data_IF_641588669253
#
_entry.id   IF_641588669253
#
_cell.length_a   1.000
_cell.length_b   1.000
_cell.length_c   1.000
_cell.angle_alpha   90.00
_cell.angle_beta   90.00
_cell.angle_gamma   90.00
#
_symmetry.space_group_name_H-M   'P 1'
#
loop_
_entity.id
_entity.type
_entity.pdbx_description
1 polymer ?
#
# COMPACT_ATOMS: atom_id res chain seq x y z
N UNK A 1 -92.17 30.33 36.90
CA UNK A 1 -91.05 29.91 38.33
C UNK A 1 -90.31 29.06 37.92
N UNK A 2 -88.94 28.95 37.44
CA UNK A 2 -87.84 29.70 37.90
C UNK A 2 -86.92 29.96 36.98
N UNK A 3 -86.31 30.98 36.79
CA UNK A 3 -85.03 30.96 36.20
C UNK A 3 -83.84 30.79 35.94
N UNK A 4 -83.42 29.95 34.77
CA UNK A 4 -82.10 30.63 34.47
C UNK A 4 -81.36 30.54 33.26
N UNK A 5 -80.83 30.97 32.63
CA UNK A 5 -80.51 31.12 31.05
C UNK A 5 -79.50 30.84 30.18
N UNK A 6 -78.90 30.18 29.03
CA UNK A 6 -77.49 30.36 28.42
C UNK A 6 -78.71 31.15 26.85
N UNK A 7 -77.80 31.79 26.18
CA UNK A 7 -76.47 31.10 25.54
C UNK A 7 -75.79 32.62 24.96
N UNK A 8 -75.22 32.23 24.16
CA UNK A 8 -73.88 31.78 23.79
C UNK A 8 -72.18 32.97 23.27
N UNK A 9 -71.61 31.61 23.09
CA UNK A 9 -70.63 32.63 21.66
C UNK A 9 -69.23 33.41 21.80
N UNK A 10 -68.17 32.52 21.21
CA UNK A 10 -67.16 33.05 21.00
C UNK A 10 -66.34 34.23 21.36
N UNK A 11 -64.73 33.95 21.42
CA UNK A 11 -64.27 34.64 21.71
C UNK A 11 -62.73 33.74 20.66
N UNK A 12 -61.94 35.30 20.14
CA UNK A 12 -61.54 34.12 18.35
C UNK A 12 -60.09 34.35 19.07
N UNK A 13 -59.39 33.47 18.03
CA UNK A 13 -58.16 33.29 17.55
C UNK A 13 -57.38 34.87 17.45
N UNK A 14 -56.40 35.06 18.20
CA UNK A 14 -55.39 35.89 17.81
C UNK A 14 -53.52 34.85 17.45
N UNK A 15 -53.55 34.47 16.73
CA UNK A 15 -52.75 33.68 16.07
C UNK A 15 -51.56 34.75 14.91
N UNK A 16 -50.87 35.12 16.09
CA UNK A 16 -49.98 36.51 15.75
C UNK A 16 -48.71 35.93 15.34
N UNK A 17 -47.69 35.30 14.28
CA UNK A 17 -46.67 36.02 13.76
C UNK A 17 -45.61 36.33 14.63
N UNK A 18 -44.35 35.15 14.53
CA UNK A 18 -43.15 35.64 14.88
C UNK A 18 -42.15 34.37 14.30
N UNK A 19 -42.89 33.85 12.96
CA UNK A 19 -42.29 33.07 12.65
C UNK A 19 -40.88 33.57 11.73
N UNK A 20 -40.18 34.21 12.36
CA UNK A 20 -38.72 34.67 11.79
C UNK A 20 -38.07 33.31 11.24
N UNK A 21 -38.00 32.99 10.32
CA UNK A 21 -38.01 32.29 9.17
C UNK A 21 -36.17 32.65 9.00
N UNK A 22 -35.52 32.27 9.86
CA UNK A 22 -34.18 31.43 9.76
C UNK A 22 -33.68 30.91 8.76
N UNK A 23 -34.19 31.37 7.54
CA UNK A 23 -33.13 30.65 6.15
C UNK A 23 -32.02 31.41 6.67
N UNK A 24 -31.39 29.88 7.19
CA UNK A 24 -29.86 30.15 7.24
C UNK A 24 -30.02 28.84 6.16
N UNK A 25 -29.25 29.99 5.19
CA UNK A 25 -28.74 28.70 3.81
C UNK A 25 -27.55 28.36 4.60
N UNK A 26 -27.77 26.93 4.77
CA UNK A 26 -26.61 25.96 5.07
C UNK A 26 -26.51 25.97 4.03
N UNK A 27 -25.00 27.00 3.73
CA UNK A 27 -24.07 26.43 2.82
C UNK A 27 -23.88 24.85 2.82
N UNK A 28 -23.80 24.55 1.25
CA UNK A 28 -23.36 22.84 1.72
C UNK A 28 -22.22 22.68 2.23
N UNK A 29 -22.43 21.86 3.59
CA UNK A 29 -21.16 21.50 4.28
C UNK A 29 -19.84 21.24 2.76
N UNK A 30 -19.58 21.83 2.28
CA UNK A 30 -18.33 21.24 1.15
C UNK A 30 -17.67 20.12 1.46
N UNK A 31 -17.93 18.79 1.06
CA UNK A 31 -17.43 17.73 1.84
C UNK A 31 -15.79 17.98 2.18
N UNK A 32 -15.15 18.34 3.35
CA UNK A 32 -13.83 18.36 3.58
C UNK A 32 -13.26 16.92 3.83
N UNK A 33 -12.81 16.97 2.80
CA UNK A 33 -11.10 15.70 2.62
C UNK A 33 -11.08 15.55 5.00
N UNK A 34 -11.12 14.21 5.04
CA UNK A 34 -10.35 14.26 5.98
C UNK A 34 -9.72 14.53 6.95
N UNK A 35 -8.80 15.36 6.17
CA UNK A 35 -7.78 16.26 7.00
C UNK A 35 -6.09 15.05 7.44
N UNK A 36 -5.18 15.60 7.82
CA UNK A 36 -4.44 15.08 8.29
C UNK A 36 -4.49 13.51 8.83
N UNK A 37 -3.29 12.59 9.10
CA UNK A 37 -3.71 11.40 9.47
C UNK A 37 -3.69 11.51 11.04
N UNK A 38 -2.61 12.51 11.61
CA UNK A 38 -2.19 12.77 12.77
C UNK A 38 -0.77 12.06 13.30
N UNK A 39 -0.20 11.25 12.29
CA UNK A 39 0.96 10.57 12.49
C UNK A 39 2.03 11.40 12.39
N UNK A 40 1.76 12.32 11.99
CA UNK A 40 2.77 13.53 12.17
C UNK A 40 2.86 14.48 13.26
N UNK A 41 3.51 14.24 13.97
CA UNK A 41 4.73 14.28 15.53
C UNK A 41 5.71 15.44 15.29
N UNK A 42 5.86 16.89 15.96
CA UNK A 42 6.90 17.28 16.42
C UNK A 42 7.73 16.87 17.21
N UNK A 43 7.08 15.65 18.05
CA UNK A 43 7.86 15.14 19.47
C UNK A 43 8.42 13.78 18.39
N UNK A 44 9.67 13.51 18.45
CA UNK A 44 10.29 12.14 18.22
C UNK A 44 9.28 10.94 19.07
N UNK A 45 9.29 9.82 18.28
CA UNK A 45 8.64 8.95 19.37
C UNK A 45 7.42 8.89 19.97
N UNK A 46 6.79 10.07 19.74
CA UNK A 46 5.44 10.16 21.20
C UNK A 46 4.46 8.95 20.45
N UNK A 47 3.34 7.96 21.16
CA UNK A 47 2.21 7.56 20.76
C UNK A 47 1.70 8.56 19.96
N UNK A 48 0.79 8.51 18.70
CA UNK A 48 -0.39 8.78 18.34
C UNK A 48 -1.50 7.98 17.97
N UNK A 49 -2.37 8.50 17.71
CA UNK A 49 -3.30 7.69 16.99
C UNK A 49 -3.41 8.33 15.59
N UNK A 50 -3.64 7.02 14.72
CA UNK A 50 -4.35 7.28 13.33
C UNK A 50 -5.47 7.65 12.87
N UNK A 51 -6.14 9.06 12.63
CA UNK A 51 -7.20 9.63 12.06
C UNK A 51 -7.16 8.85 10.65
N UNK A 52 -7.71 7.75 10.44
CA UNK A 52 -8.25 6.97 9.21
C UNK A 52 -9.71 6.63 9.21
N UNK A 53 -10.33 7.17 8.18
CA UNK A 53 -11.67 7.01 7.63
C UNK A 53 -12.14 5.51 7.62
N UNK A 54 -13.16 4.80 8.17
CA UNK A 54 -13.82 4.07 7.62
C UNK A 54 -13.71 3.28 6.43
N UNK A 55 -12.89 2.64 5.98
CA UNK A 55 -12.00 1.88 4.71
C UNK A 55 -13.39 0.99 4.03
N UNK A 56 -13.97 1.26 2.85
CA UNK A 56 -15.10 0.53 2.20
C UNK A 56 -14.18 -1.36 1.58
N UNK A 57 -15.08 -2.05 1.37
CA UNK A 57 -14.88 -3.15 0.32
C UNK A 57 -14.31 -2.55 -0.71
N UNK A 58 -13.40 -3.43 -1.77
CA UNK A 58 -13.00 -3.33 -2.95
C UNK A 58 -14.47 -4.57 -3.65
N UNK A 59 -14.15 -4.37 -4.63
CA UNK A 59 -15.06 -5.33 -5.36
C UNK A 59 -15.05 -4.58 -6.90
N UNK A 60 -13.99 -5.12 -7.83
CA UNK A 60 -13.73 -4.45 -9.13
C UNK A 60 -13.40 -5.48 -10.45
N UNK A 61 -13.37 -4.83 -11.13
CA UNK A 61 -12.65 -5.31 -12.75
C UNK A 61 -11.34 -5.48 -12.48
N UNK A 62 -10.60 -6.10 -12.91
CA UNK A 62 -9.01 -6.24 -12.51
C UNK A 62 -8.49 -7.25 -13.68
N UNK A 63 -7.06 -6.83 -13.93
CA UNK A 63 -6.60 -7.83 -14.74
C UNK A 63 -5.45 -8.56 -13.88
N UNK A 64 -4.72 -9.86 -14.25
CA UNK A 64 -4.26 -10.49 -14.01
C UNK A 64 -3.02 -11.26 -15.17
N UNK A 65 -1.70 -11.16 -14.69
CA UNK A 65 -0.59 -11.38 -16.03
C UNK A 65 0.29 -11.58 -15.13
N UNK A 66 0.56 -12.75 -16.19
CA UNK A 66 2.31 -13.68 -16.08
C UNK A 66 3.25 -13.02 -16.83
N UNK A 67 4.33 -13.06 -16.73
CA UNK A 67 5.46 -12.12 -17.25
C UNK A 67 6.63 -13.87 -17.17
N UNK A 68 7.14 -13.90 -17.97
CA UNK A 68 8.08 -15.01 -18.81
C UNK A 68 9.18 -14.74 -19.38
N UNK A 69 10.49 -14.33 -18.75
CA UNK A 69 11.54 -13.66 -19.22
C UNK A 69 11.80 -12.09 -19.50
N UNK A 70 10.77 -11.56 -18.27
CA UNK A 70 10.06 -10.03 -18.11
C UNK A 70 9.35 -9.72 -19.29
N UNK A 71 8.76 -10.80 -20.32
CA UNK A 71 8.11 -10.21 -21.08
C UNK A 71 6.27 -11.08 -21.11
N UNK A 72 5.65 -10.09 -21.55
CA UNK A 72 4.42 -10.27 -20.80
C UNK A 72 3.69 -11.46 -21.94
N UNK A 73 3.13 -12.91 -20.89
CA UNK A 73 3.23 -13.75 -21.97
C UNK A 73 1.61 -13.75 -22.19
N UNK A 74 1.05 -13.76 -21.02
CA UNK A 74 -0.38 -14.04 -21.13
C UNK A 74 -1.10 -13.15 -19.72
N UNK A 75 -2.28 -12.73 -20.46
CA UNK A 75 -2.82 -11.68 -19.23
C UNK A 75 -4.57 -12.55 -19.37
N UNK A 76 -5.44 -12.12 -18.41
CA UNK A 76 -6.33 -12.60 -17.88
C UNK A 76 -7.45 -11.57 -17.12
N UNK A 77 -8.68 -11.22 -17.67
CA UNK A 77 -9.78 -10.36 -17.12
C UNK A 77 -10.13 -11.38 -15.74
N UNK A 78 -9.32 -10.56 -14.45
CA UNK A 78 -10.37 -10.77 -13.11
C UNK A 78 -11.25 -9.88 -12.45
N UNK A 79 -12.11 -10.29 -11.38
CA UNK A 79 -12.36 -9.77 -10.45
C UNK A 79 -12.05 -9.79 -9.22
N UNK A 80 -11.01 -8.82 -8.79
CA UNK A 80 -10.55 -8.76 -7.12
C UNK A 80 -11.70 -8.35 -6.23
N UNK A 81 -11.97 -8.64 -5.17
CA UNK A 81 -12.57 -8.87 -3.68
C UNK A 81 -11.61 -8.44 -2.77
N UNK A 82 -12.15 -7.37 -1.91
CA UNK A 82 -11.46 -7.57 -0.69
C UNK A 82 -12.43 -6.47 0.74
N UNK A 83 -12.48 -7.16 1.39
CA UNK A 83 -13.22 -7.33 2.38
C UNK A 83 -13.07 -5.78 3.26
N UNK A 84 -14.08 -5.24 3.83
CA UNK A 84 -13.57 -3.62 4.62
C UNK A 84 -12.26 -4.03 5.47
N UNK A 85 -11.60 -3.37 5.58
CA UNK A 85 -10.06 -3.79 6.53
C UNK A 85 -10.51 -3.51 7.82
N UNK A 86 -10.41 -4.44 8.90
CA UNK A 86 -10.28 -4.71 9.99
C UNK A 86 -9.08 -4.56 10.72
N UNK A 87 -8.77 -3.09 11.57
CA UNK A 87 -8.02 -2.83 12.40
C UNK A 87 -7.52 -3.93 13.55
N UNK A 88 -6.11 -4.41 13.11
CA UNK A 88 -5.43 -5.39 14.01
C UNK A 88 -4.16 -4.77 15.06
N UNK A 89 -3.91 -3.59 14.76
CA UNK A 89 -2.99 -2.46 15.53
C UNK A 89 -2.91 -1.62 14.98
N UNK A 90 -2.02 -0.39 15.54
CA UNK A 90 -2.08 0.78 14.78
C UNK A 90 -1.07 0.77 13.29
N UNK A 91 -1.81 1.50 12.71
CA UNK A 91 -1.88 1.01 11.23
C UNK A 91 -1.30 -0.09 10.59
N UNK A 92 -1.91 -0.68 10.99
CA UNK A 92 -2.04 -2.77 10.25
C UNK A 92 -3.52 -2.91 10.35
N UNK A 93 -3.74 -3.77 9.18
CA UNK A 93 -4.89 -3.99 8.93
C UNK A 93 -5.42 -5.20 8.47
N UNK A 94 -6.21 -6.23 8.39
CA UNK A 94 -6.60 -7.55 7.85
C UNK A 94 -7.57 -7.30 7.36
N UNK A 95 -7.38 -8.06 5.82
CA UNK A 95 -9.02 -7.95 4.80
C UNK A 95 -8.55 -9.51 4.41
N UNK A 96 -10.46 -9.72 4.14
CA UNK A 96 -10.42 -11.08 3.66
C UNK A 96 -10.01 -10.49 2.10
N UNK A 97 -9.24 -11.42 0.99
CA UNK A 97 -8.85 -11.06 -0.15
C UNK A 97 -9.11 -12.61 -0.93
N UNK A 98 -9.57 -12.01 -2.08
CA UNK A 98 -10.02 -12.93 -3.62
C UNK A 98 -10.01 -12.88 -4.87
N UNK A 99 -9.88 -13.61 -5.25
CA UNK A 99 -9.39 -13.22 -7.27
C UNK A 99 -10.59 -14.18 -7.70
N UNK A 100 -11.42 -13.34 -8.43
CA UNK A 100 -12.41 -14.65 -9.55
C UNK A 100 -12.03 -14.13 -10.93
N UNK A 101 -12.37 -15.34 -11.89
CA UNK A 101 -12.09 -14.60 -13.31
C UNK A 101 -13.67 -13.44 -13.10
N UNK A 102 -13.50 -13.19 -15.00
CA UNK A 102 -15.11 -12.30 -15.00
C UNK A 102 -16.00 -12.92 -15.50
N UNK A 103 -15.72 -14.00 -15.22
CA UNK A 103 -17.54 -15.24 -14.98
C UNK A 103 -17.77 -15.78 -13.20
N UNK A 104 -17.26 -14.76 -12.82
CA UNK A 104 -17.68 -14.81 -11.22
C UNK A 104 -17.05 -16.56 -10.52
N UNK A 105 -16.23 -17.23 -11.49
CA UNK A 105 -15.63 -18.64 -11.13
C UNK A 105 -14.03 -18.22 -10.10
N UNK A 106 -14.08 -18.47 -8.58
CA UNK A 106 -13.10 -18.41 -8.29
C UNK A 106 -11.89 -19.30 -8.34
N UNK A 107 -10.79 -17.96 -8.56
CA UNK A 107 -9.60 -18.52 -8.71
C UNK A 107 -8.70 -18.96 -7.65
N UNK A 108 -8.83 -17.58 -6.49
CA UNK A 108 -7.78 -17.03 -5.81
C UNK A 108 -8.24 -16.97 -4.58
N UNK A 109 -7.92 -17.59 -3.04
CA UNK A 109 -8.21 -17.34 -1.72
C UNK A 109 -7.06 -16.41 -1.39
N UNK A 110 -7.41 -15.79 -0.18
CA UNK A 110 -6.26 -15.73 0.39
C UNK A 110 -6.56 -15.86 1.81
N UNK A 111 -5.31 -16.08 2.83
CA UNK A 111 -5.50 -15.73 3.83
C UNK A 111 -5.88 -13.99 4.36
N UNK A 112 -5.93 -13.66 5.67
CA UNK A 112 -6.45 -11.85 5.40
C UNK A 112 -5.23 -11.35 5.25
N UNK A 113 -5.49 -11.08 3.89
CA UNK A 113 -4.20 -9.31 3.60
C UNK A 113 -3.85 -8.80 4.48
N UNK A 114 -2.56 -8.43 4.84
CA UNK A 114 -1.81 -7.57 5.44
C UNK A 114 -2.16 -6.48 4.85
N UNK A 115 -2.31 -5.30 5.76
CA UNK A 115 -2.24 -3.81 4.94
C UNK A 115 -1.64 -3.11 5.68
N UNK A 116 -0.49 -3.13 5.50
CA UNK A 116 0.43 -1.72 6.60
C UNK A 116 0.26 -0.47 6.02
N UNK A 117 -0.48 0.43 6.91
CA UNK A 117 -1.09 1.60 6.79
C UNK A 117 0.61 2.57 6.78
N UNK A 118 0.61 3.80 5.60
CA UNK A 118 1.75 4.56 4.62
C UNK A 118 2.07 5.48 5.51
N UNK A 119 0.83 6.29 4.62
CA UNK A 119 0.87 7.89 4.36
C UNK A 119 -0.17 7.78 3.65
N UNK A 120 -1.12 9.35 4.04
CA UNK A 120 -1.78 10.19 3.12
C UNK A 120 -1.32 11.58 2.51
N UNK A 121 -2.09 11.45 1.17
CA UNK A 121 -2.01 13.07 0.49
C UNK A 121 -3.16 13.32 0.01
N UNK A 122 -3.17 14.59 -1.23
CA UNK A 122 -4.28 14.93 -1.45
C UNK A 122 -3.56 15.26 -2.64
N UNK A 123 -4.65 14.92 -3.79
CA UNK A 123 -4.74 14.75 -5.54
C UNK A 123 -5.65 15.20 -6.04
N UNK A 124 -5.20 16.23 -7.23
CA UNK A 124 -6.56 17.03 -7.92
C UNK A 124 -5.89 16.41 -9.19
N UNK A 125 -7.60 15.49 -10.00
CA UNK A 125 -8.10 14.95 -10.62
C UNK A 125 -7.97 15.81 -11.89
N UNK A 126 -7.60 15.83 -13.45
CA UNK A 126 -7.73 16.48 -14.76
C UNK A 126 -9.07 17.31 -14.68
N UNK A 127 -10.08 16.70 -13.99
CA UNK A 127 -11.56 17.40 -13.69
C UNK A 127 -11.73 18.54 -12.90
N UNK A 128 -10.68 18.91 -12.09
CA UNK A 128 -10.45 19.67 -10.80
C UNK A 128 -11.32 19.01 -9.73
N UNK A 129 -11.36 17.53 -9.23
CA UNK A 129 -12.00 16.68 -8.32
C UNK A 129 -10.63 16.44 -7.35
N UNK A 130 -11.10 16.89 -5.95
CA UNK A 130 -9.93 17.08 -5.19
C UNK A 130 -10.27 15.31 -4.45
N UNK A 131 -9.22 14.47 -4.33
CA UNK A 131 -8.94 13.37 -3.50
C UNK A 131 -8.34 13.09 -2.09
N UNK A 132 -8.73 12.61 -1.50
CA UNK A 132 -7.87 12.37 -0.34
C UNK A 132 -7.05 10.85 -0.22
N UNK A 133 -5.92 10.80 -0.50
CA UNK A 133 -5.60 9.49 -0.47
C UNK A 133 -4.96 8.80 0.31
N UNK A 134 -5.30 7.41 0.87
CA UNK A 134 -4.47 6.19 1.68
C UNK A 134 -3.98 5.19 1.31
N UNK A 135 -2.23 4.76 1.27
CA UNK A 135 -2.01 4.15 0.92
C UNK A 135 -1.44 2.78 1.79
N UNK A 136 -1.64 1.46 1.67
CA UNK A 136 -0.77 0.42 2.15
C UNK A 136 0.07 0.06 1.53
N UNK A 137 1.34 -0.76 2.15
CA UNK A 137 2.11 -1.76 1.95
C UNK A 137 1.23 -2.66 2.15
N UNK A 138 1.26 -3.96 0.80
CA UNK A 138 0.00 -5.18 1.00
C UNK A 138 1.17 -6.39 0.71
N UNK A 139 0.36 -7.26 1.66
CA UNK A 139 1.13 -8.51 2.02
C UNK A 139 0.35 -9.45 1.95
N UNK A 140 0.18 -10.83 1.67
CA UNK A 140 -0.75 -11.90 1.26
C UNK A 140 -0.20 -12.92 0.83
N UNK A 141 -0.73 -14.05 1.39
CA UNK A 141 -0.48 -15.59 1.09
C UNK A 141 -1.54 -15.65 0.33
N UNK A 142 -1.84 -16.41 -0.72
CA UNK A 142 -2.96 -16.97 -1.74
C UNK A 142 -2.93 -18.37 -1.77
N UNK A 143 -4.09 -19.06 -2.02
CA UNK A 143 -4.28 -20.26 -2.40
C UNK A 143 -4.74 -20.50 -3.65
N UNK A 144 -5.01 -21.54 -4.07
CA UNK A 144 -5.81 -21.74 -5.22
C UNK A 144 -6.84 -22.72 -4.92
N UNK A 145 -7.84 -21.87 -5.29
CA UNK A 145 -9.16 -22.73 -5.07
C UNK A 145 -9.56 -24.31 -5.81
N UNK A 146 -9.73 -25.11 -5.00
CA UNK A 146 -10.16 -26.78 -5.51
C UNK A 146 -11.06 -26.68 -6.88
N UNK A 147 -10.30 -27.11 -7.97
CA UNK A 147 -10.80 -27.44 -9.19
C UNK A 147 -10.62 -26.50 -9.96
N UNK A 148 -10.20 -25.02 -9.57
CA UNK A 148 -10.25 -24.19 -10.75
C UNK A 148 -9.54 -24.66 -11.97
N UNK A 149 -9.69 -24.41 -12.88
CA UNK A 149 -8.65 -24.31 -14.27
C UNK A 149 -7.46 -23.70 -13.79
N UNK A 150 -5.78 -24.34 -14.41
CA UNK A 150 -4.34 -23.67 -13.97
C UNK A 150 -4.69 -21.98 -14.69
N UNK A 151 -4.60 -21.07 -14.28
CA UNK A 151 -4.40 -19.61 -14.50
C UNK A 151 -3.21 -19.03 -14.37
N UNK A 152 -2.71 -18.24 -15.48
CA UNK A 152 -1.71 -17.40 -15.48
C UNK A 152 -1.86 -17.30 -13.93
N UNK A 153 -2.36 -16.59 -13.54
CA UNK A 153 -2.41 -16.10 -12.06
C UNK A 153 -2.05 -16.92 -10.96
N UNK A 154 -1.97 -18.29 -10.88
CA UNK A 154 -2.16 -19.53 -10.37
C UNK A 154 -0.26 -19.79 -10.30
N UNK A 155 0.41 -19.50 -9.55
CA UNK A 155 2.14 -19.86 -9.47
C UNK A 155 1.89 -21.24 -9.24
N UNK A 156 2.85 -21.66 -9.94
CA UNK A 156 2.93 -23.60 -9.99
C UNK A 156 3.38 -23.79 -8.45
N UNK A 157 4.24 -22.84 -7.67
CA UNK A 157 4.43 -23.40 -6.61
C UNK A 157 3.24 -23.62 -4.90
N UNK A 158 1.78 -23.24 -6.00
CA UNK A 158 0.40 -24.01 -5.19
C UNK A 158 0.43 -25.04 -5.40
N UNK A 159 1.74 -26.31 -6.31
CA UNK A 159 1.06 -27.60 -6.22
C UNK A 159 1.42 -28.50 -5.06
N UNK A 160 3.05 -27.98 -5.03
CA UNK A 160 3.50 -28.67 -3.86
C UNK A 160 3.11 -27.36 -2.50
N UNK A 161 2.98 -26.51 -2.17
CA UNK A 161 2.59 -25.79 -1.44
C UNK A 161 0.95 -25.22 -1.43
N UNK A 162 0.56 -25.24 0.10
CA UNK A 162 -0.83 -24.52 0.22
C UNK A 162 -1.22 -22.95 -0.59
N UNK A 163 -0.25 -22.26 0.11
CA UNK A 163 -0.01 -20.54 -0.17
C UNK A 163 0.74 -20.01 -0.70
N UNK A 164 1.02 -19.43 -1.81
CA UNK A 164 1.99 -18.14 -2.66
C UNK A 164 1.67 -16.84 -2.23
N UNK A 165 3.12 -16.68 -1.51
CA UNK A 165 3.30 -14.96 -1.33
C UNK A 165 3.06 -13.80 -2.55
N UNK A 166 2.16 -12.99 -2.47
CA UNK A 166 2.02 -11.70 -2.69
C UNK A 166 2.28 -10.79 -1.96
N UNK A 167 3.07 -9.93 -2.26
CA UNK A 167 3.42 -8.24 -2.37
C UNK A 167 2.67 -7.23 -2.98
N UNK A 168 3.15 -5.92 -2.61
CA UNK A 168 2.70 -4.58 -3.14
C UNK A 168 2.00 -3.75 -2.45
N UNK A 169 0.55 -3.08 -3.30
CA UNK A 169 -0.12 -1.90 -2.48
C UNK A 169 -1.34 -1.86 -2.95
N UNK A 170 -2.13 -0.97 -1.67
CA UNK A 170 -3.36 -1.21 -2.27
C UNK A 170 -3.48 0.66 -1.48
N UNK A 171 -4.35 0.88 -2.64
CA UNK A 171 -4.61 2.35 -2.17
C UNK A 171 -6.23 2.55 -2.18
N UNK A 172 -6.63 3.44 -1.27
CA UNK A 172 -8.03 3.94 -1.17
C UNK A 172 -7.96 5.77 -1.09
N UNK A 173 -8.92 5.91 -2.27
CA UNK A 173 -9.08 7.39 -2.49
C UNK A 173 -10.21 7.35 -2.37
N UNK A 174 -10.24 8.78 -1.41
CA UNK A 174 -11.92 9.18 -1.11
C UNK A 174 -11.72 10.52 -2.14
N UNK A 175 -12.79 10.63 -3.18
CA UNK A 175 -13.34 12.01 -3.59
C UNK A 175 -13.69 12.84 -2.80
N UNK A 176 -13.23 13.93 -2.41
CA UNK A 176 -13.38 14.62 -1.34
C UNK A 176 -15.04 15.50 -1.96
N UNK A 177 -15.67 15.39 -3.12
CA UNK A 177 -16.18 16.47 -3.69
C UNK A 177 -18.08 15.51 -3.64
N UNK A 178 -17.37 14.36 -3.81
CA UNK A 178 -18.66 13.44 -3.87
C UNK A 178 -18.88 12.62 -2.81
N UNK A 179 -18.00 12.59 -1.84
CA UNK A 179 -17.69 11.52 -0.66
C UNK A 179 -17.80 10.36 -1.00
N UNK A 180 -17.44 10.06 -2.01
CA UNK A 180 -17.26 8.36 -2.94
C UNK A 180 -15.72 7.67 -3.00
N UNK A 181 -15.58 6.36 -2.38
CA UNK A 181 -14.46 5.81 -2.30
C UNK A 181 -14.24 5.18 -3.31
N UNK A 182 -13.03 5.54 -4.40
CA UNK A 182 -12.17 4.63 -5.33
C UNK A 182 -11.31 4.08 -4.85
N UNK A 183 -10.30 2.58 -5.27
CA UNK A 183 -9.51 1.91 -4.63
C UNK A 183 -8.48 1.63 -6.10
N UNK A 184 -7.20 1.16 -5.66
CA UNK A 184 -6.52 0.26 -6.23
C UNK A 184 -5.68 -0.96 -5.85
N UNK A 185 -5.63 -1.80 -6.66
CA UNK A 185 -4.40 -2.46 -5.96
C UNK A 185 -3.35 -2.92 -6.61
N UNK A 186 -2.70 -3.19 -6.36
CA UNK A 186 -1.03 -4.10 -7.04
C UNK A 186 -0.93 -5.00 -5.95
N UNK A 187 -0.76 -6.53 -6.60
CA UNK A 187 -0.20 -7.34 -6.18
C UNK A 187 0.96 -7.95 -6.94
N UNK A 188 2.05 -8.56 -6.72
CA UNK A 188 2.94 -9.38 -7.34
C UNK A 188 3.63 -10.84 -6.69
N UNK A 189 3.90 -11.63 -7.52
CA UNK A 189 4.68 -12.88 -6.59
C UNK A 189 6.18 -12.93 -7.76
N UNK A 190 6.60 -12.88 -7.44
CA UNK A 190 8.38 -12.38 -8.08
C UNK A 190 9.05 -13.96 -8.20
N UNK A 191 9.96 -14.29 -8.98
CA UNK A 191 9.99 -15.60 -9.54
C UNK A 191 10.68 -16.66 -8.23
N UNK A 192 11.71 -17.86 -8.48
CA UNK A 192 11.48 -18.69 -7.60
C UNK A 192 13.19 -17.90 -7.01
N UNK A 193 13.75 -17.61 -7.67
CA UNK A 193 15.35 -16.46 -7.66
C UNK A 193 15.16 -16.06 -6.06
N UNK A 194 13.26 -15.18 -5.56
CA UNK A 194 13.19 -13.83 -4.85
C UNK A 194 12.40 -15.23 -3.64
N UNK A 195 11.64 -15.48 -3.93
CA UNK A 195 10.42 -16.36 -3.38
C UNK A 195 11.03 -17.52 -2.71
N UNK A 196 11.23 -18.66 -3.26
CA UNK A 196 11.68 -20.08 -3.33
C UNK A 196 12.95 -20.34 -3.16
N UNK A 197 13.71 -19.71 -3.13
CA UNK A 197 15.19 -19.94 -3.20
C UNK A 197 15.26 -21.09 -1.13
N UNK A 198 16.11 -21.97 -1.55
CA UNK A 198 16.42 -23.08 -0.60
C UNK A 198 17.09 -22.76 0.77
N UNK A 199 17.64 -21.63 0.68
CA UNK A 199 18.97 -20.88 1.61
C UNK A 199 17.62 -20.29 2.99
N UNK A 200 16.68 -19.94 1.83
CA UNK A 200 15.98 -18.11 3.41
C UNK A 200 14.20 -18.91 2.69
N UNK A 201 13.81 -19.48 2.02
CA UNK A 201 12.40 -19.17 1.48
C UNK A 201 11.71 -20.37 2.46
N UNK A 202 10.88 -20.50 3.17
CA UNK A 202 9.52 -21.51 3.84
C UNK A 202 8.74 -22.44 3.12
N UNK A 203 8.89 -21.89 1.68
CA UNK A 203 8.49 -22.20 0.53
C UNK A 203 9.58 -22.99 -0.47
N UNK A 204 10.99 -23.77 0.05
CA UNK A 204 11.75 -23.37 -0.80
C UNK A 204 11.36 -24.74 -2.73
N UNK A 205 11.79 -24.53 -3.39
CA UNK A 205 12.27 -25.23 -4.48
C UNK A 205 12.14 -24.07 -6.31
N UNK A 206 11.85 -24.78 -6.90
CA UNK A 206 12.28 -24.78 -8.51
C UNK A 206 10.76 -24.39 -9.31
N UNK A 207 10.02 -23.56 -9.49
CA UNK A 207 8.69 -23.80 -9.87
C UNK A 207 8.37 -23.15 -11.18
N UNK A 208 9.14 -21.58 -11.08
CA UNK A 208 8.99 -20.73 -11.89
C UNK A 208 10.39 -19.92 -11.84
N UNK A 209 10.90 -20.35 -12.08
CA UNK A 209 12.42 -19.58 -12.38
C UNK A 209 12.66 -17.86 -12.85
N UNK A 210 11.91 -17.80 -14.09
CA UNK A 210 11.69 -17.00 -15.21
C UNK A 210 10.43 -16.30 -15.20
N UNK A 211 9.37 -17.08 -14.72
CA UNK A 211 8.38 -16.16 -14.28
C UNK A 211 8.04 -16.01 -12.95
N UNK A 212 7.08 -14.49 -13.23
CA UNK A 212 6.27 -13.36 -12.27
C UNK A 212 5.00 -13.81 -12.64
N UNK A 213 4.40 -13.12 -11.21
CA UNK A 213 2.94 -13.22 -11.64
C UNK A 213 2.22 -11.91 -11.34
N UNK A 214 1.25 -10.93 -11.66
CA UNK A 214 0.78 -9.90 -11.21
C UNK A 214 -0.89 -9.21 -11.25
N UNK A 215 -1.02 -9.53 -9.99
CA UNK A 215 -2.70 -9.11 -9.98
C UNK A 215 -2.81 -7.57 -9.90
N UNK A 216 -3.73 -6.82 -10.34
CA UNK A 216 -3.39 -5.01 -10.88
C UNK A 216 -5.45 -4.77 -11.13
N UNK A 217 -5.67 -3.54 -10.16
CA UNK A 217 -6.69 -3.17 -10.68
C UNK A 217 -7.31 -1.77 -10.18
N UNK A 218 -7.51 -1.04 -9.94
CA UNK A 218 -9.47 -1.21 -11.30
C UNK A 218 -8.65 -1.34 -12.37
N UNK A 219 -9.42 -1.86 -13.67
CA UNK A 219 -9.24 -2.21 -14.99
C UNK A 219 -10.53 -1.50 -15.44
N UNK A 220 -10.62 -0.56 -16.84
CA UNK A 220 -12.08 -0.45 -17.49
C UNK A 220 -11.61 0.06 -18.64
N UNK A 221 -12.56 0.31 -19.39
CA UNK A 221 -12.01 0.49 -21.26
C UNK A 221 -12.03 2.36 -20.78
N UNK A 222 -12.75 3.07 -19.64
CA UNK A 222 -12.44 4.35 -19.48
C UNK A 222 -10.51 4.72 -18.72
N UNK A 223 -9.88 3.71 -17.92
CA UNK A 223 -9.46 3.54 -17.07
C UNK A 223 -8.47 2.15 -17.35
N UNK A 224 -7.72 1.68 -18.90
CA UNK A 224 -7.16 0.45 -18.39
C UNK A 224 -5.97 0.45 -18.62
N UNK A 225 -5.64 -0.34 -17.89
CA UNK A 225 -3.88 -0.86 -17.22
C UNK A 225 -3.22 -1.22 -18.56
N UNK A 226 -1.85 -0.97 -18.75
CA UNK A 226 -1.17 -1.35 -19.54
C UNK A 226 -0.10 -2.32 -19.14
N UNK A 227 0.10 -3.38 -19.22
CA UNK A 227 1.94 -3.86 -18.33
C UNK A 227 2.47 -3.25 -19.31
N UNK A 228 4.00 -3.20 -19.02
CA UNK A 228 4.68 -1.88 -19.25
C UNK A 228 6.06 -2.39 -18.23
N UNK A 229 7.32 -2.40 -19.24
CA UNK A 229 8.31 -2.23 -18.74
C UNK A 229 9.36 -0.78 -18.64
N UNK A 230 9.44 -0.36 -17.75
CA UNK A 230 10.02 1.25 -17.53
C UNK A 230 11.19 1.16 -15.97
N UNK A 231 12.28 1.73 -16.63
CA UNK A 231 12.93 2.05 -15.69
C UNK A 231 12.45 2.76 -14.77
N UNK A 232 12.47 2.54 -13.25
CA UNK A 232 12.16 3.60 -12.22
C UNK A 232 13.48 4.84 -12.10
N UNK A 233 12.48 5.91 -12.04
CA UNK A 233 13.15 7.23 -12.27
C UNK A 233 14.15 7.18 -10.35
N UNK A 234 15.23 7.72 -10.30
CA UNK A 234 16.23 8.23 -9.50
C UNK A 234 15.74 9.36 -8.71
N UNK A 235 16.60 9.97 -7.71
CA UNK A 235 16.48 11.67 -7.13
C UNK A 235 16.90 11.25 -5.65
N UNK A 236 17.50 12.69 -5.39
CA UNK A 236 17.15 12.89 -3.81
C UNK A 236 15.76 12.64 -3.38
N UNK A 237 15.85 12.45 -1.86
CA UNK A 237 14.56 11.39 -0.89
C UNK A 237 14.52 13.54 -0.23
N UNK A 238 12.46 13.20 -0.24
CA UNK A 238 12.07 14.60 -0.03
C UNK A 238 10.57 14.31 0.57
N UNK A 239 10.16 15.02 1.56
CA UNK A 239 9.15 15.25 2.20
C UNK A 239 8.53 14.20 2.86
N UNK A 240 9.38 12.98 3.58
CA UNK A 240 9.27 11.46 4.07
C UNK A 240 8.85 11.14 5.45
N UNK A 241 8.92 10.41 5.60
CA UNK A 241 9.23 9.27 6.95
C UNK A 241 9.43 7.88 7.11
N UNK A 242 10.00 7.64 8.36
CA UNK A 242 9.76 6.00 8.62
C UNK A 242 9.12 5.79 9.74
N UNK A 243 8.85 4.59 10.30
CA UNK A 243 8.20 4.74 11.75
C UNK A 243 8.18 3.05 11.65
N UNK A 244 8.35 2.98 13.11
CA UNK A 244 8.02 1.36 13.99
C UNK A 244 6.51 1.22 13.79
N UNK A 245 6.10 0.08 13.19
CA UNK A 245 4.91 -0.17 12.95
C UNK A 245 4.56 -1.30 14.61
N UNK A 246 3.95 -0.22 15.22
CA UNK A 246 3.37 -0.57 16.33
C UNK A 246 2.60 -2.30 16.98
N UNK A 247 2.88 -2.91 16.46
CA UNK A 247 2.36 -4.69 16.53
C UNK A 247 1.29 -4.55 17.32
N UNK A 248 -0.40 -5.22 16.85
CA UNK A 248 -0.93 -5.23 18.31
C UNK A 248 -1.02 -4.10 19.60
N UNK A 249 -0.63 -3.02 18.93
CA UNK A 249 -0.69 -1.69 20.03
C UNK A 249 -1.78 -0.95 19.60
N UNK A 250 -2.75 -0.03 20.11
CA UNK A 250 -3.90 0.62 20.14
C UNK A 250 -3.50 2.08 19.05
N UNK A 251 -2.16 2.64 19.48
CA UNK A 251 -1.27 3.86 19.24
C UNK A 251 -0.56 3.28 18.11
N UNK A 252 0.45 4.23 17.74
CA UNK A 252 0.80 3.96 16.43
C UNK A 252 2.43 5.62 16.93
N UNK A 253 3.62 4.51 17.29
CA UNK A 253 4.44 5.92 16.89
C UNK A 253 4.76 6.59 15.71
N UNK A 254 4.65 8.06 16.14
CA UNK A 254 4.78 8.67 15.12
C UNK A 254 5.49 9.10 14.56
N UNK A 255 5.37 9.28 12.90
CA UNK A 255 6.79 9.08 12.22
C UNK A 255 8.20 9.99 12.33
N UNK A 256 8.70 9.41 12.10
CA UNK A 256 9.91 10.20 11.60
C UNK A 256 10.20 10.73 10.72
N UNK A 257 10.68 12.38 10.05
CA UNK A 257 10.91 12.46 8.94
C UNK A 257 12.37 12.44 8.55
N UNK A 258 12.49 11.65 7.38
CA UNK A 258 13.66 12.19 6.87
C UNK A 258 14.35 13.52 6.19
N UNK A 259 16.01 13.46 6.52
CA UNK A 259 16.54 15.01 6.44
C UNK A 259 17.53 14.94 5.76
N UNK A 260 18.04 13.26 5.07
CA UNK A 260 18.41 13.36 3.71
C UNK A 260 18.14 11.86 3.39
N UNK A 261 18.52 11.68 1.85
CA UNK A 261 18.54 9.98 1.06
C UNK A 261 18.86 10.29 -0.01
N UNK A 262 18.75 9.28 -0.91
CA UNK A 262 18.79 8.93 -2.20
C UNK A 262 17.85 7.78 -2.55
N UNK A 263 17.45 7.51 -3.80
CA UNK A 263 17.09 6.61 -4.64
C UNK A 263 18.31 6.48 -5.49
N UNK A 264 19.52 5.93 -6.19
CA UNK A 264 20.28 6.00 -7.37
C UNK A 264 19.96 4.32 -8.27
N UNK A 265 19.42 4.94 -9.38
CA UNK A 265 19.35 3.39 -9.96
C UNK A 265 20.73 3.13 -10.12
N UNK A 266 21.20 1.70 -9.79
CA UNK A 266 22.43 1.09 -10.61
C UNK A 266 22.18 0.41 -11.94
N UNK A 267 21.27 -0.15 -12.38
CA UNK A 267 21.16 -0.58 -13.54
C UNK A 267 19.87 -1.15 -13.54
N UNK A 268 19.07 -1.32 -14.87
CA UNK A 268 17.97 -1.99 -15.37
C UNK A 268 18.08 -2.82 -16.27
N UNK A 269 17.41 -4.30 -15.99
CA UNK A 269 17.96 -5.57 -16.00
C UNK A 269 16.55 -6.39 -16.18
N UNK A 270 16.21 -7.45 -16.70
CA UNK A 270 15.60 -8.58 -16.46
C UNK A 270 16.31 -9.39 -15.53
N UNK A 271 15.18 -9.55 -14.00
CA UNK A 271 16.18 -10.76 -12.72
C UNK A 271 15.55 -11.50 -12.97
N UNK A 272 14.70 -12.22 -14.03
CA UNK A 272 13.89 -13.52 -14.04
C UNK A 272 14.01 -13.80 -15.39
N UNK A 273 14.97 -14.65 -15.80
CA UNK A 273 16.09 -14.49 -15.77
C UNK A 273 17.19 -13.40 -15.50
N UNK A 274 17.86 -13.30 -14.71
CA UNK A 274 19.20 -12.37 -15.05
C UNK A 274 19.57 -12.24 -16.28
N UNK A 275 19.21 -10.99 -17.73
CA UNK A 275 19.22 -10.94 -18.96
C UNK A 275 19.19 -9.28 -18.82
N UNK A 276 19.88 -9.00 -19.94
CA UNK A 276 20.06 -7.49 -20.03
C UNK A 276 19.26 -7.10 -21.30
N UNK A 277 18.13 -7.65 -21.71
CA UNK A 277 17.12 -7.24 -22.80
C UNK A 277 16.31 -6.59 -22.42
N UNK A 278 15.47 -7.12 -21.56
CA UNK A 278 14.10 -6.27 -21.02
C UNK A 278 14.72 -5.15 -19.73
N UNK A 279 14.10 -3.90 -19.70
CA UNK A 279 14.15 -3.09 -18.61
C UNK A 279 13.28 -3.46 -17.18
N UNK A 280 12.48 -4.38 -16.97
CA UNK A 280 11.24 -4.48 -16.44
C UNK A 280 11.83 -4.19 -15.08
N UNK A 281 13.09 -4.79 -14.64
CA UNK A 281 13.22 -4.57 -13.02
C UNK A 281 14.48 -3.40 -12.75
N UNK A 282 14.46 -2.51 -11.96
CA UNK A 282 15.90 -1.57 -11.57
C UNK A 282 16.34 -1.80 -10.30
N UNK A 283 17.45 -1.97 -10.17
CA UNK A 283 18.42 -2.29 -9.20
C UNK A 283 18.63 -1.14 -9.02
N UNK A 284 18.50 -0.43 -7.26
CA UNK A 284 18.78 0.75 -6.78
C UNK A 284 19.29 1.16 -5.16
N UNK A 285 20.45 1.35 -5.55
CA UNK A 285 20.57 1.86 -3.98
C UNK A 285 19.21 3.17 -3.27
N UNK A 286 19.32 2.27 -2.23
CA UNK A 286 18.11 3.36 -1.35
C UNK A 286 18.67 3.56 0.11
N UNK A 287 18.69 4.86 0.11
CA UNK A 287 19.15 5.26 1.21
C UNK A 287 18.29 5.99 1.96
N UNK A 288 18.82 6.20 3.45
CA UNK A 288 17.78 7.67 3.94
C UNK A 288 18.54 7.74 5.74
N UNK A 289 18.17 8.72 6.25
CA UNK A 289 18.71 9.40 7.49
C UNK A 289 17.43 10.35 8.30
N UNK A 290 16.82 9.61 8.77
CA UNK A 290 16.00 10.27 9.66
C UNK A 290 16.37 11.48 10.59
N UNK A 291 15.37 12.29 11.35
CA UNK A 291 15.25 13.26 12.05
C UNK A 291 15.41 13.27 13.94
N UNK A 292 15.21 12.48 13.90
CA UNK A 292 15.30 11.89 15.38
C UNK A 292 16.44 10.97 15.56
N UNK A 293 16.69 11.81 16.63
CA UNK A 293 17.91 11.12 17.39
C UNK A 293 17.99 9.75 18.46
N UNK A 294 18.13 8.76 18.43
CA UNK A 294 18.31 7.91 19.54
C UNK A 294 18.96 8.52 20.78
N UNK A 295 19.15 7.26 21.90
CA UNK A 295 19.70 7.14 23.12
C UNK A 295 21.56 7.43 23.16
N UNK A 296 21.79 6.82 21.87
CA UNK A 296 23.04 7.04 21.30
C UNK A 296 23.54 7.78 20.47
N UNK A 297 22.61 8.67 20.31
CA UNK A 297 22.92 10.23 19.74
C UNK A 297 23.00 9.93 17.95
N UNK A 298 22.53 8.61 17.72
CA UNK A 298 22.41 8.26 16.18
C UNK A 298 21.03 8.51 15.84
N UNK A 299 20.85 9.04 14.46
CA UNK A 299 19.49 8.87 13.71
C UNK A 299 19.10 7.85 13.54
N UNK A 300 17.97 7.37 12.85
CA UNK A 300 17.73 6.14 12.53
C UNK A 300 18.21 6.79 10.94
N UNK A 301 18.35 5.75 10.47
CA UNK A 301 19.45 5.59 8.91
C UNK A 301 18.25 4.04 8.62
N UNK A 302 18.51 4.12 7.47
CA UNK A 302 18.08 2.98 6.40
C UNK A 302 19.23 2.63 5.11
N UNK A 303 19.79 1.51 4.75
CA UNK A 303 20.05 1.25 3.84
C UNK A 303 20.04 -0.01 2.83
N UNK A 304 19.81 0.22 1.63
CA UNK A 304 19.81 -1.30 0.91
C UNK A 304 20.94 -2.06 0.56
N UNK A 305 20.92 -3.33 0.58
CA UNK A 305 22.29 -4.43 0.95
C UNK A 305 22.13 -5.27 -0.05
N UNK A 306 23.22 -4.90 -0.57
CA UNK A 306 24.21 -5.82 -1.99
C UNK A 306 24.22 -7.44 -1.16
N UNK A 307 23.39 -8.03 -0.95
CA UNK A 307 23.65 -9.18 -1.05
C UNK A 307 24.17 -10.70 -1.55
N UNK A 308 24.33 -10.05 -2.54
CA UNK A 308 24.60 -11.18 -3.62
C UNK A 308 26.29 -11.58 -3.55
N UNK A 309 26.67 -10.77 -2.60
CA UNK A 309 27.96 -11.33 -2.32
C UNK A 309 28.32 -11.99 -1.09
N UNK A 310 26.88 -12.31 -0.40
CA UNK A 310 26.91 -13.66 0.13
C UNK A 310 26.26 -15.00 0.16
N UNK A 311 25.69 -14.44 -1.36
CA UNK A 311 24.69 -15.79 -1.96
C UNK A 311 23.06 -15.97 -2.28
N UNK A 312 22.98 -14.32 -1.51
CA UNK A 312 21.21 -14.06 -1.57
C UNK A 312 21.10 -13.36 -3.39
N UNK A 313 19.73 -13.02 -3.49
CA UNK A 313 19.38 -13.17 -4.87
C UNK A 313 19.39 -11.14 -4.79
N UNK A 314 19.10 -10.51 -3.72
CA UNK A 314 18.84 -9.11 -3.92
C UNK A 314 20.59 -9.02 -4.31
N UNK A 315 20.44 -7.50 -4.90
CA UNK A 315 21.45 -6.68 -5.07
C UNK A 315 20.74 -5.14 -5.30
N UNK A 316 21.09 -4.30 -3.65
CA UNK A 316 20.29 -3.16 -2.89
C UNK A 316 18.68 -3.70 -3.46
N UNK A 317 17.74 -2.57 -3.41
CA UNK A 317 16.76 -2.57 -3.65
C UNK A 317 16.15 -2.67 -4.92
N UNK A 318 15.19 -3.80 -5.47
CA UNK A 318 14.59 -4.24 -6.14
C UNK A 318 13.53 -3.47 -6.90
N UNK A 319 13.28 -2.77 -7.97
CA UNK A 319 11.88 -2.28 -8.09
C UNK A 319 11.25 -2.76 -9.41
N UNK A 320 10.65 -3.75 -9.57
CA UNK A 320 9.87 -4.36 -10.64
C UNK A 320 8.55 -3.62 -11.29
N UNK A 321 8.83 -3.18 -12.79
CA UNK A 321 7.47 -2.63 -13.35
C UNK A 321 6.83 -3.35 -13.29
N UNK A 322 5.41 -3.30 -13.32
CA UNK A 322 4.32 -3.85 -13.64
C UNK A 322 3.79 -3.03 -14.75
N UNK A 323 3.08 -1.79 -14.83
CA UNK A 323 2.61 -1.31 -15.65
C UNK A 323 1.85 0.23 -15.46
N UNK A 324 1.02 0.61 -16.40
CA UNK A 324 0.54 1.92 -15.95
C UNK A 324 -0.90 1.88 -16.52
N UNK A 325 -1.39 2.87 -15.46
CA UNK A 325 -3.14 3.24 -15.95
C UNK A 325 -3.08 4.18 -16.95
N UNK A 326 -3.79 4.55 -18.17
CA UNK A 326 -3.56 5.82 -18.53
C UNK A 326 -4.58 6.25 -19.18
N UNK A 327 -6.08 6.51 -18.05
CA UNK A 327 -7.45 6.93 -18.18
C UNK A 327 -6.93 8.15 -17.15
N UNK A 328 -7.40 9.04 -17.35
CA UNK A 328 -7.78 10.54 -16.27
C UNK A 328 -9.15 10.49 -15.69
N UNK A 329 -10.05 9.47 -15.73
CA UNK A 329 -11.66 9.95 -15.72
C UNK A 329 -11.98 9.54 -14.11
N UNK A 330 -10.72 8.53 -13.96
CA UNK A 330 -11.04 7.76 -12.85
C UNK A 330 -9.95 7.34 -11.91
N UNK A 331 -9.93 7.00 -10.51
CA UNK A 331 -8.86 7.03 -9.92
C UNK A 331 -8.27 5.26 -10.13
N UNK A 332 -7.13 4.94 -10.18
CA UNK A 332 -5.54 6.08 -10.16
C UNK A 332 -5.64 6.72 -11.25
N UNK A 333 -5.03 8.00 -11.26
CA UNK A 333 -4.91 8.64 -12.71
C UNK A 333 -3.79 7.99 -13.39
N UNK A 334 -3.66 8.58 -14.59
CA UNK A 334 -2.44 7.87 -15.46
C UNK A 334 -0.92 8.07 -14.56
N UNK A 335 -0.96 6.95 -13.98
CA UNK A 335 0.26 6.38 -13.21
C UNK A 335 1.08 5.27 -13.50
N UNK A 336 1.89 5.10 -12.84
CA UNK A 336 2.85 4.01 -13.34
C UNK A 336 2.72 3.28 -12.21
N UNK A 337 2.88 1.63 -11.94
CA UNK A 337 2.57 0.94 -11.28
C UNK A 337 4.13 0.57 -11.17
N UNK A 338 4.54 0.46 -9.90
CA UNK A 338 6.08 -0.63 -9.80
C UNK A 338 5.88 -1.39 -8.29
N UNK A 339 6.20 -2.41 -7.96
CA UNK A 339 6.53 -3.07 -7.03
C UNK A 339 8.02 -3.36 -6.51
N UNK A 340 8.37 -3.11 -4.92
CA UNK A 340 9.54 -3.00 -4.24
C UNK A 340 10.35 -4.46 -3.60
N UNK A 341 10.70 -4.64 -3.76
CA UNK A 341 12.01 -5.80 -2.77
C UNK A 341 13.55 -5.90 -2.63
N UNK A 342 13.28 -5.49 -0.96
CA UNK A 342 14.96 -5.54 -0.93
C UNK A 342 15.21 -6.05 0.35
N UNK A 343 16.54 -6.50 0.73
CA UNK A 343 17.15 -6.01 2.11
C UNK A 343 17.43 -4.67 2.39
N UNK A 344 17.31 -4.26 4.00
CA UNK A 344 17.76 -3.55 4.57
C UNK A 344 18.88 -3.20 5.82
N UNK A 345 20.00 -2.93 6.20
CA UNK A 345 20.18 -2.36 7.09
C UNK A 345 19.87 -1.81 7.77
N UNK A 346 19.31 -1.39 9.21
CA UNK A 346 18.08 -0.16 9.59
C UNK A 346 18.68 -0.34 11.00
N UNK A 347 19.08 0.67 10.92
CA UNK A 347 19.16 1.60 12.55
C UNK A 347 18.14 2.23 13.32
N UNK A 348 17.61 1.66 13.96
CA UNK A 348 16.23 2.21 14.44
C UNK A 348 16.67 3.05 16.36
N UNK A 349 16.43 4.08 15.69
CA UNK A 349 16.76 5.32 17.20
C UNK A 349 15.41 5.55 18.26
N UNK A 350 14.51 4.61 17.53
CA UNK A 350 13.43 4.77 18.54
C UNK A 350 13.29 3.88 19.78
N UNK A 351 13.28 5.00 20.75
CA UNK A 351 13.63 4.49 22.35
C UNK A 351 12.46 4.51 23.11
N UNK A 352 11.45 3.99 22.43
CA UNK A 352 10.09 3.71 22.98
C UNK A 352 10.03 2.77 24.03
N UNK A 353 9.15 2.28 25.31
CA UNK A 353 9.20 1.91 26.11
C UNK A 353 8.89 0.33 25.77
N UNK A 354 9.88 -0.59 25.34
CA UNK A 354 9.23 -1.93 24.71
C UNK A 354 10.02 -2.40 23.39
N UNK A 355 10.55 -1.13 22.79
CA UNK A 355 11.20 -1.04 21.51
C UNK A 355 13.02 -0.95 21.81
N UNK A 356 13.33 -2.22 20.99
CA UNK A 356 15.10 -2.24 20.81
C UNK A 356 15.63 -1.03 20.09
N UNK A 357 16.20 0.41 20.41
CA UNK A 357 16.90 0.79 19.83
C UNK A 357 18.32 -0.13 19.69
N UNK A 358 18.31 0.15 17.94
CA UNK A 358 19.67 -0.37 17.36
C UNK A 358 19.76 -1.00 16.09
N UNK A 359 20.59 -1.74 15.79
CA UNK A 359 20.61 -2.23 14.46
C UNK A 359 20.10 -3.52 14.14
N UNK A 360 19.36 -3.32 12.75
CA UNK A 360 18.39 -4.27 12.43
C UNK A 360 18.99 -5.00 11.04
N UNK A 361 18.26 -5.94 10.46
CA UNK A 361 18.90 -6.85 9.12
C UNK A 361 17.10 -6.66 8.85
N UNK A 362 16.57 -6.46 7.69
CA UNK A 362 15.00 -6.48 7.34
C UNK A 362 14.87 -6.80 5.97
N UNK A 363 13.92 -7.31 5.76
CA UNK A 363 13.24 -7.59 4.41
C UNK A 363 12.19 -6.88 4.04
N UNK A 364 12.33 -5.92 2.91
CA UNK A 364 11.19 -5.16 2.66
C UNK A 364 10.26 -5.51 1.37
N UNK A 365 9.08 -5.05 1.44
CA UNK A 365 8.35 -5.22 0.32
C UNK A 365 7.01 -4.24 0.36
N UNK A 366 6.87 -3.98 -1.00
CA UNK A 366 5.83 -2.93 -1.45
C UNK A 366 5.80 -2.82 -2.48
N UNK A 367 5.32 -1.23 -2.34
CA UNK A 367 4.69 -0.64 -4.05
C UNK A 367 5.59 1.03 -4.25
N UNK A 368 5.43 1.27 -5.66
CA UNK A 368 5.70 2.60 -5.18
C UNK A 368 5.05 2.86 -6.89
N UNK A 369 4.85 4.58 -7.19
CA UNK A 369 4.11 5.09 -8.15
C UNK A 369 4.85 6.14 -8.92
N UNK A 370 4.58 6.54 -9.74
CA UNK A 370 5.09 7.44 -10.70
C UNK A 370 4.52 8.32 -11.61
N UNK A 371 4.38 9.34 -11.63
CA UNK A 371 3.16 10.49 -12.63
C UNK A 371 2.02 10.16 -11.45
N UNK A 372 0.80 10.63 -12.65
CA UNK A 372 -0.78 10.55 -11.57
C UNK A 372 -0.97 11.77 -11.90
N UNK A 373 -2.09 11.71 -11.09
CA UNK A 373 -2.73 13.08 -10.65
C UNK A 373 -1.83 14.11 -9.73
N UNK A 374 -1.91 15.02 -9.53
CA UNK A 374 -1.38 16.43 -9.52
C UNK A 374 -1.23 16.15 -7.63
N UNK A 375 -0.08 15.94 -7.07
CA UNK A 375 -0.34 16.22 -5.65
C UNK A 375 -0.50 17.29 -5.46
N UNK A 376 -1.17 17.89 -4.24
CA UNK A 376 -1.34 19.18 -3.88
C UNK A 376 -0.55 19.80 -2.38
N UNK A 377 0.19 19.00 -1.84
CA UNK A 377 0.74 18.73 -0.02
C UNK A 377 1.96 18.27 -0.47
N UNK A 378 2.27 17.27 -1.63
CA UNK A 378 3.70 16.76 -2.26
C UNK A 378 3.73 17.13 -3.18
N UNK A 379 5.66 17.66 -2.99
CA UNK A 379 6.46 18.16 -4.49
C UNK A 379 6.24 16.95 -5.39
N UNK A 380 5.76 16.01 -5.08
CA UNK A 380 6.50 14.73 -6.27
C UNK A 380 4.98 14.08 -6.32
N UNK A 381 5.10 13.05 -7.48
CA UNK A 381 3.86 12.15 -7.61
C UNK A 381 4.92 10.96 -8.06
N UNK A 382 6.39 10.71 -7.48
CA UNK A 382 7.23 9.68 -7.49
C UNK A 382 7.25 9.11 -5.83
N UNK A 383 6.22 8.09 -5.49
CA UNK A 383 5.78 7.63 -4.32
C UNK A 383 6.48 6.24 -3.97
N UNK A 384 7.40 6.17 -3.44
CA UNK A 384 7.72 4.56 -2.71
C UNK A 384 7.24 4.13 -1.09
N UNK A 385 7.07 3.06 -1.08
CA UNK A 385 6.17 2.89 0.24
C UNK A 385 6.36 1.51 0.36
N UNK A 386 7.23 0.64 1.34
CA UNK A 386 7.68 -0.74 1.77
C UNK A 386 7.49 -0.72 3.40
N UNK A 387 6.90 -1.94 3.69
CA UNK A 387 6.89 -2.33 5.13
C UNK A 387 7.69 -3.91 5.24
N UNK A 388 8.12 -3.80 6.09
CA UNK A 388 9.29 -4.90 6.77
C UNK A 388 8.36 -6.47 6.83
N UNK A 389 9.04 -7.46 6.11
CA UNK A 389 8.33 -8.65 6.36
C UNK A 389 9.19 -9.57 7.26
N UNK A 390 10.01 -9.35 7.41
CA UNK A 390 11.19 -10.54 8.38
C UNK A 390 11.97 -9.14 9.00
N UNK A 391 12.31 -8.90 10.11
CA UNK A 391 13.13 -8.33 10.99
C UNK A 391 14.16 -9.11 12.40
N UNK A 392 15.43 -9.00 12.05
CA UNK A 392 16.43 -9.58 13.15
C UNK A 392 17.34 -7.94 13.69
N UNK A 393 17.17 -8.48 15.23
CA UNK A 393 17.88 -7.48 16.08
C UNK A 393 19.33 -7.32 15.63
N UNK A 394 20.04 -6.93 15.87
CA UNK A 394 21.74 -7.47 15.30
C UNK A 394 22.41 -7.24 16.87
N UNK A 395 23.39 -8.23 17.23
CA UNK A 395 24.08 -9.04 16.66
C UNK A 395 23.33 -10.51 16.43
N UNK A 396 21.93 -10.77 16.37
CA UNK A 396 21.24 -11.86 16.84
C UNK A 396 21.38 -12.49 15.40
N UNK A 397 21.71 -13.89 15.81
CA UNK A 397 21.28 -14.76 14.59
C UNK A 397 20.47 -15.06 13.40
N UNK A 398 20.88 -14.36 12.64
CA UNK A 398 20.11 -14.48 11.18
C UNK A 398 20.04 -15.97 10.56
N UNK A 399 18.15 -16.18 11.38
CA UNK A 399 18.00 -17.98 11.38
C UNK A 399 16.45 -17.96 9.73
N UNK A 400 16.81 -18.35 9.00
CA UNK A 400 16.15 -18.63 8.33
C UNK A 400 14.44 -19.49 8.45
N UNK A 401 13.24 -19.07 7.90
CA UNK A 401 13.34 -18.48 7.18
C UNK A 401 12.65 -17.07 7.04
N UNK A 402 12.96 -16.23 6.04
CA UNK A 402 12.70 -14.73 5.86
C UNK A 402 11.89 -14.46 4.83
N UNK A 403 11.48 -15.45 4.03
CA UNK A 403 11.01 -15.34 2.39
C UNK A 403 9.96 -16.42 2.02
N UNK A 404 9.03 -16.53 1.50
CA UNK A 404 7.93 -17.25 0.85
C UNK A 404 6.41 -17.20 1.85
N UNK A 405 6.63 -16.29 2.73
CA UNK A 405 4.99 -15.89 3.76
C UNK A 405 4.86 -14.48 4.13
N UNK A 406 3.65 -14.09 4.56
CA UNK A 406 3.60 -13.03 4.87
C UNK A 406 3.76 -12.91 6.42
N UNK A 407 4.56 -12.22 6.85
CA UNK A 407 5.00 -12.13 7.62
C UNK A 407 4.96 -10.55 8.29
N UNK A 408 4.55 -10.43 10.02
CA UNK A 408 4.38 -9.24 10.53
C UNK A 408 5.48 -7.97 10.05
N UNK A 409 4.86 -6.74 10.05
CA UNK A 409 6.35 -6.03 9.59
C UNK A 409 6.67 -5.11 10.93
N UNK A 410 7.84 -4.74 11.02
CA UNK A 410 8.44 -4.23 12.09
C UNK A 410 8.58 -2.42 11.69
N UNK A 411 9.09 -2.25 10.45
CA UNK A 411 9.46 -0.81 10.27
C UNK A 411 8.50 -0.56 9.08
N UNK A 412 8.67 0.43 8.72
CA UNK A 412 7.94 1.36 7.30
C UNK A 412 8.66 2.33 6.84
N UNK A 413 9.12 2.51 5.61
CA UNK A 413 9.67 3.13 4.53
C UNK A 413 9.01 3.59 3.83
N UNK A 414 8.63 5.01 3.91
CA UNK A 414 7.51 5.53 2.71
C UNK A 414 8.60 6.91 2.39
N UNK A 415 8.73 7.10 0.80
CA UNK A 415 9.94 8.56 0.65
C UNK A 415 9.14 8.63 -0.79
N UNK A 416 9.78 9.97 -1.41
CA UNK A 416 9.15 10.73 -2.10
C UNK A 416 10.73 10.88 -3.42
N UNK A 417 10.53 10.66 -4.75
CA UNK A 417 11.53 11.49 -5.35
C UNK A 417 11.26 12.68 -6.58
N UNK A 418 11.86 13.20 -7.06
CA UNK A 418 11.77 14.31 -7.96
C UNK A 418 10.53 13.92 -9.22
#
# INVERSE_FOLDING_TARGET
MTYQPLPPLARPLALSVALAAQLTWAAPAQAQCFGPDGLSSSTCWSDVSANLPLLPPIDFQGSGFCTDSCDVVSSECIRIILSPPELAGCGEFFAQFSVLDCLDNPLLSGFPIRLDYTRTWNETSTSGSNYQVWRFAAKVDVSSVAGAPPTCLAAPCLGPYPTAFYYGYVDYALNCDTNTFESSIVLHHSCDRYIHDPLHSDKPGVFHPTTTYSIVGPVSTTNPFVPSASPRPGGPLFSEAVRVAAQGSPTCVSEERLTSGGLTPLIAVCTCPLAFGSLRNTISLYTGIGSCLGTDGLPSRFDSLDTAVLGYPWIHMLTTSIGSWTGTASYPGPERAFVEEGVFGYHDSCAVTGTSTGNFLEFHYGGSTAAGWAVTSLLSQNLIDTASNFSVALPAAIAPPFTGSALPSRHLIYANTP
#
